data_IF_579103159880
#
_entry.id   IF_579103159880
#
_cell.length_a   1.000
_cell.length_b   1.000
_cell.length_c   1.000
_cell.angle_alpha   90.00
_cell.angle_beta   90.00
_cell.angle_gamma   90.00
#
_symmetry.space_group_name_H-M   'P 1'
#
loop_
_entity.id
_entity.type
_entity.pdbx_description
1 polymer ?
#
# COMPACT_ATOMS: atom_id res chain seq x y z
N UNK A 1 1.41 59.85 -15.21
CA UNK A 1 1.79 58.43 -15.23
C UNK A 1 2.96 58.16 -13.97
N UNK A 2 2.49 58.16 -13.00
CA UNK A 2 2.72 57.31 -11.25
C UNK A 2 2.47 55.71 -11.64
N UNK A 3 3.76 55.80 -11.28
CA UNK A 3 3.99 53.92 -11.23
C UNK A 3 2.87 53.72 -9.63
N UNK A 4 2.29 52.29 -9.88
CA UNK A 4 1.14 52.29 -8.88
C UNK A 4 1.98 50.80 -8.72
N UNK A 5 2.59 50.92 -7.02
CA UNK A 5 2.90 49.71 -6.55
C UNK A 5 2.87 48.46 -5.80
N UNK A 6 2.57 47.46 -6.77
CA UNK A 6 1.75 46.43 -6.25
C UNK A 6 2.46 45.81 -5.23
N UNK A 7 1.62 45.62 -3.73
CA UNK A 7 1.82 45.17 -2.44
C UNK A 7 1.51 43.77 -2.41
N UNK A 8 2.41 42.99 -3.47
CA UNK A 8 2.59 42.01 -3.02
C UNK A 8 2.30 40.79 -1.15
N UNK A 9 1.11 41.12 -0.82
CA UNK A 9 0.77 40.22 0.45
C UNK A 9 1.77 39.04 0.14
N UNK A 10 2.72 38.67 0.83
CA UNK A 10 3.08 37.23 1.24
C UNK A 10 2.28 36.78 2.02
N UNK A 11 1.52 35.82 1.80
CA UNK A 11 0.72 34.79 2.31
C UNK A 11 2.27 34.30 3.40
N UNK A 12 1.93 34.25 4.12
CA UNK A 12 3.06 33.65 5.52
C UNK A 12 3.49 32.76 5.29
N UNK A 13 4.76 31.71 5.73
CA UNK A 13 4.96 30.77 5.97
C UNK A 13 4.58 29.70 6.81
N UNK A 14 3.31 29.09 5.92
CA UNK A 14 2.53 28.47 6.84
C UNK A 14 3.34 26.77 7.44
N UNK A 15 4.39 26.95 8.62
CA UNK A 15 5.03 25.96 9.27
C UNK A 15 4.34 24.91 8.36
N UNK A 16 4.53 23.93 7.66
CA UNK A 16 4.16 22.61 7.46
C UNK A 16 3.92 20.99 8.17
N UNK A 17 4.56 21.48 9.71
CA UNK A 17 5.07 20.49 10.32
C UNK A 17 4.09 20.04 10.94
N UNK A 18 3.86 18.96 11.32
CA UNK A 18 2.42 18.35 11.51
C UNK A 18 3.18 18.38 13.26
N UNK A 19 1.83 19.06 14.13
CA UNK A 19 2.44 19.18 15.89
C UNK A 19 1.99 17.27 16.43
N UNK A 20 2.78 17.27 16.48
CA UNK A 20 2.90 15.67 17.93
C UNK A 20 1.45 16.21 18.91
N UNK A 21 0.82 14.82 19.22
CA UNK A 21 -0.23 15.40 20.36
C UNK A 21 0.49 15.50 21.45
N UNK A 22 -0.11 15.64 22.60
CA UNK A 22 -0.17 15.63 23.83
C UNK A 22 -0.33 14.41 24.10
N UNK A 23 0.38 13.65 25.00
CA UNK A 23 -1.04 12.07 26.02
C UNK A 23 -2.03 12.88 26.02
N UNK A 24 -2.49 13.45 26.89
CA UNK A 24 -3.85 14.19 27.06
C UNK A 24 -4.45 13.76 26.25
N UNK A 25 -4.18 14.83 25.15
CA UNK A 25 -5.13 14.75 23.23
C UNK A 25 -5.23 13.38 23.09
N UNK A 26 -4.15 12.43 22.75
CA UNK A 26 -3.91 11.39 22.20
C UNK A 26 -4.91 10.51 22.56
N UNK A 27 -4.93 10.12 24.18
CA UNK A 27 -6.18 9.44 24.87
C UNK A 27 -7.39 10.13 24.68
N UNK A 28 -7.32 11.29 24.97
CA UNK A 28 -8.82 11.88 24.36
C UNK A 28 -9.46 11.06 23.15
N UNK A 29 -8.90 11.21 22.02
CA UNK A 29 -8.97 10.85 20.98
C UNK A 29 -9.48 9.15 20.88
N UNK A 30 -8.57 8.67 21.65
CA UNK A 30 -8.70 6.97 22.10
C UNK A 30 -10.01 6.75 22.51
N UNK A 31 -10.27 7.44 23.62
CA UNK A 31 -11.13 7.46 24.23
C UNK A 31 -12.32 7.73 23.46
N UNK A 32 -12.84 8.75 23.09
CA UNK A 32 -14.20 8.87 21.49
C UNK A 32 -14.24 7.57 20.99
N UNK A 33 -13.01 7.59 20.26
CA UNK A 33 -12.83 6.59 19.17
C UNK A 33 -13.78 5.20 19.81
N UNK A 34 -13.16 4.54 21.34
CA UNK A 34 -13.99 3.53 21.25
C UNK A 34 -15.16 3.73 22.24
N UNK A 35 -15.67 5.06 22.48
CA UNK A 35 -17.23 5.04 22.79
C UNK A 35 -18.04 5.18 21.45
N UNK A 36 -17.53 4.99 20.76
CA UNK A 36 -18.05 5.20 19.19
C UNK A 36 -18.31 6.82 18.33
N UNK A 37 -16.94 6.92 18.16
CA UNK A 37 -17.12 8.40 17.38
C UNK A 37 -18.20 8.80 15.98
N UNK A 38 -18.65 9.88 16.64
CA UNK A 38 -19.95 9.92 15.10
C UNK A 38 -19.50 9.99 13.81
N UNK A 39 -20.60 9.83 13.21
CA UNK A 39 -20.26 9.32 11.92
C UNK A 39 -19.47 10.81 10.90
N UNK A 40 -20.00 12.19 11.58
CA UNK A 40 -19.24 13.13 11.27
C UNK A 40 -17.94 13.37 11.24
N UNK A 41 -17.73 12.86 12.21
CA UNK A 41 -16.15 13.61 12.90
C UNK A 41 -15.32 11.62 12.62
N UNK A 42 -15.67 10.94 12.72
CA UNK A 42 -14.95 9.56 11.77
C UNK A 42 -14.85 9.91 10.13
N UNK A 43 -15.33 10.61 9.54
CA UNK A 43 -15.67 11.20 7.93
C UNK A 43 -14.04 12.10 8.12
N UNK A 44 -14.66 13.47 8.93
CA UNK A 44 -13.53 14.09 8.78
C UNK A 44 -12.12 13.50 9.50
N UNK A 45 -11.98 12.41 10.35
CA UNK A 45 -10.22 12.23 10.84
C UNK A 45 -10.10 11.40 9.58
N UNK A 46 -10.87 10.71 9.10
CA UNK A 46 -10.64 10.01 7.89
C UNK A 46 -10.12 10.42 6.40
N UNK A 47 -11.00 11.63 6.28
CA UNK A 47 -10.35 12.25 5.07
C UNK A 47 -8.77 13.65 5.52
N UNK A 48 -8.58 13.50 7.06
CA UNK A 48 -7.13 14.33 7.32
C UNK A 48 -6.23 13.28 7.19
N UNK A 49 -6.26 11.99 7.48
CA UNK A 49 -5.61 10.56 6.89
C UNK A 49 -5.33 10.27 6.05
N UNK A 50 -6.24 10.47 4.93
CA UNK A 50 -5.94 10.58 3.51
C UNK A 50 -5.00 11.51 3.09
N UNK A 51 -5.32 12.85 3.53
CA UNK A 51 -4.80 13.89 3.04
C UNK A 51 -2.83 13.67 3.35
N UNK A 52 -3.00 13.68 4.67
CA UNK A 52 -1.63 13.61 5.20
C UNK A 52 -0.72 12.17 4.89
N UNK A 53 -1.60 11.30 4.20
CA UNK A 53 -0.69 10.00 3.30
C UNK A 53 -0.80 10.21 2.05
N UNK A 54 -1.42 11.05 1.41
CA UNK A 54 -0.99 11.73 0.11
C UNK A 54 0.13 12.89 0.05
N UNK A 55 0.08 13.23 0.89
CA UNK A 55 1.44 14.26 0.67
C UNK A 55 2.76 13.09 1.54
N UNK A 56 2.58 12.75 2.40
CA UNK A 56 3.67 11.77 3.23
C UNK A 56 4.20 10.63 1.91
N UNK A 57 3.41 10.81 0.59
CA UNK A 57 3.86 9.15 -0.04
C UNK A 57 3.53 9.85 -1.99
N UNK A 58 3.44 10.82 -2.13
CA UNK A 58 3.11 11.48 -3.58
C UNK A 58 3.37 10.63 -4.71
N UNK A 59 4.20 9.73 -4.30
CA UNK A 59 4.82 8.43 -5.35
C UNK A 59 4.71 7.40 -4.87
N UNK A 60 3.19 6.96 -4.04
CA UNK A 60 2.93 5.29 -3.87
C UNK A 60 2.71 4.93 -5.29
N UNK A 61 3.16 4.05 -5.63
CA UNK A 61 2.98 2.77 -6.74
C UNK A 61 3.12 1.36 -6.39
N UNK A 62 2.70 0.50 -7.16
CA UNK A 62 2.74 -1.06 -7.06
C UNK A 62 4.66 -1.07 -6.82
N UNK A 63 5.16 -1.88 -6.14
CA UNK A 63 6.00 -2.00 -5.72
C UNK A 63 7.06 -2.86 -6.53
N UNK A 64 6.18 -4.15 -7.11
CA UNK A 64 6.47 -4.96 -8.66
C UNK A 64 6.66 -4.27 -9.97
N UNK A 65 7.40 -4.73 -10.37
CA UNK A 65 8.17 -4.40 -11.68
C UNK A 65 7.47 -4.92 -12.51
N UNK A 66 6.46 -4.38 -13.81
CA UNK A 66 5.75 -5.20 -14.65
C UNK A 66 5.36 -4.56 -15.72
N UNK A 67 5.12 -4.47 -16.63
CA UNK A 67 4.87 -3.88 -17.58
C UNK A 67 2.75 -4.18 -18.47
N UNK A 68 3.03 -5.21 -18.46
CA UNK A 68 1.62 -5.88 -18.82
C UNK A 68 0.93 -6.42 -17.64
N UNK A 69 -0.59 -6.70 -17.66
CA UNK A 69 -1.35 -7.36 -16.83
C UNK A 69 -0.91 -8.97 -16.15
N UNK A 70 -0.49 -9.42 -17.70
CA UNK A 70 0.03 -10.94 -17.49
C UNK A 70 1.22 -10.97 -16.36
N UNK A 71 2.40 -9.92 -16.84
CA UNK A 71 3.35 -9.65 -16.04
C UNK A 71 3.10 -9.07 -14.18
N UNK A 72 2.15 -8.35 -14.11
CA UNK A 72 1.78 -8.02 -12.88
C UNK A 72 1.13 -9.52 -11.90
N UNK A 73 0.60 -10.41 -13.04
CA UNK A 73 0.02 -11.19 -12.62
C UNK A 73 0.65 -12.50 -12.02
N UNK A 74 1.76 -12.93 -12.96
CA UNK A 74 3.15 -13.36 -12.29
C UNK A 74 3.55 -12.92 -11.38
N UNK A 75 4.07 -11.78 -11.38
CA UNK A 75 5.23 -11.03 -10.09
C UNK A 75 4.21 -11.26 -9.08
N UNK A 76 2.52 -11.20 -8.53
CA UNK A 76 2.19 -11.27 -7.39
C UNK A 76 2.23 -12.51 -7.16
N UNK A 77 2.23 -13.62 -8.52
CA UNK A 77 1.91 -14.99 -7.79
C UNK A 77 3.68 -15.39 -7.04
N UNK A 78 4.49 -14.69 -7.45
CA UNK A 78 6.17 -14.88 -7.05
C UNK A 78 6.15 -14.11 -6.17
N UNK A 79 5.54 -13.00 -5.72
CA UNK A 79 5.82 -12.26 -4.66
C UNK A 79 5.06 -13.09 -3.12
N UNK A 80 4.40 -14.58 -3.34
CA UNK A 80 3.82 -15.01 -2.30
C UNK A 80 5.19 -15.61 -1.07
N UNK A 81 5.38 -15.46 -0.01
CA UNK A 81 6.22 -15.18 0.83
C UNK A 81 7.37 -15.18 0.11
N UNK A 82 7.80 -13.92 -0.60
CA UNK A 82 9.24 -13.46 -1.58
C UNK A 82 9.19 -11.79 -0.93
N UNK A 83 10.39 -11.34 -0.97
CA UNK A 83 10.45 -9.95 -1.13
C UNK A 83 10.10 -9.59 -2.53
N UNK A 84 9.33 -8.14 -3.08
CA UNK A 84 9.26 -7.79 -3.79
C UNK A 84 10.72 -7.19 -4.63
N UNK A 85 11.68 -6.78 -3.93
CA UNK A 85 13.15 -6.96 -4.25
C UNK A 85 13.66 -8.29 -5.17
N UNK A 86 13.61 -9.37 -4.40
CA UNK A 86 13.79 -10.24 -5.06
C UNK A 86 13.24 -11.04 -6.18
N UNK A 87 11.56 -10.39 -6.33
CA UNK A 87 10.90 -11.00 -7.20
C UNK A 87 11.33 -9.64 -8.64
N UNK A 88 11.39 -8.73 -7.92
CA UNK A 88 11.90 -7.61 -9.96
C UNK A 88 13.37 -8.13 -10.14
N UNK A 89 14.40 -8.92 -9.45
CA UNK A 89 15.58 -8.98 -9.60
C UNK A 89 15.17 -10.44 -10.48
N UNK A 90 14.29 -11.40 -10.81
CA UNK A 90 14.17 -12.35 -11.16
C UNK A 90 12.99 -12.26 -12.61
N UNK A 91 12.32 -11.49 -12.43
CA UNK A 91 10.98 -11.52 -13.21
C UNK A 91 11.64 -10.76 -14.25
N UNK A 92 12.71 -10.17 -15.03
CA UNK A 92 13.36 -9.48 -16.43
C UNK A 92 13.62 -10.93 -17.29
N UNK A 93 14.55 -11.34 -16.55
CA UNK A 93 14.88 -12.87 -17.25
C UNK A 93 13.17 -13.78 -17.69
N UNK A 94 12.53 -13.74 -16.94
CA UNK A 94 10.89 -14.47 -17.04
C UNK A 94 10.20 -13.86 -17.47
N UNK A 95 10.52 -12.82 -17.87
CA UNK A 95 9.25 -12.07 -18.70
C UNK A 95 10.26 -12.24 -20.05
N UNK A 96 11.37 -12.09 -20.54
CA UNK A 96 12.18 -12.56 -21.57
C UNK A 96 11.50 -13.58 -22.33
N UNK A 97 11.73 -14.83 -21.25
CA UNK A 97 11.60 -16.18 -21.01
C UNK A 97 9.99 -16.76 -21.78
N UNK A 98 9.13 -16.03 -20.95
CA UNK A 98 8.01 -16.02 -21.12
C UNK A 98 6.96 -14.84 -21.38
N UNK A 99 6.82 -14.49 -22.61
CA UNK A 99 6.13 -12.72 -22.63
C UNK A 99 4.89 -13.03 -22.61
N UNK A 100 3.97 -14.37 -23.26
CA UNK A 100 2.61 -14.40 -23.41
C UNK A 100 2.01 -15.62 -22.43
N UNK A 101 0.73 -15.68 -22.11
CA UNK A 101 0.49 -16.90 -21.25
C UNK A 101 0.17 -18.28 -22.00
N UNK A 102 0.42 -18.27 -23.51
CA UNK A 102 0.66 -19.48 -24.15
C UNK A 102 2.23 -20.03 -23.44
N UNK A 103 3.38 -18.95 -23.38
CA UNK A 103 4.41 -19.66 -23.15
C UNK A 103 4.38 -19.94 -21.79
N UNK A 104 4.22 -19.79 -21.10
CA UNK A 104 3.85 -20.17 -19.64
C UNK A 104 2.78 -21.62 -19.43
N UNK A 105 1.94 -21.50 -20.45
CA UNK A 105 1.35 -22.89 -20.29
C UNK A 105 2.39 -24.10 -21.38
N UNK A 106 2.83 -23.68 -22.07
CA UNK A 106 3.97 -24.48 -22.50
C UNK A 106 5.41 -24.65 -21.92
N UNK A 107 5.28 -23.90 -20.50
CA UNK A 107 6.84 -23.81 -20.15
C UNK A 107 7.61 -25.07 -20.24
N UNK A 108 8.70 -25.27 -20.33
CA UNK A 108 9.68 -26.39 -20.16
C UNK A 108 9.84 -26.58 -18.14
N UNK A 109 9.16 -27.30 -17.80
CA UNK A 109 9.18 -27.39 -16.24
C UNK A 109 10.20 -27.28 -15.20
N UNK A 110 11.25 -28.05 -15.77
CA UNK A 110 12.69 -28.19 -15.46
C UNK A 110 13.47 -26.25 -15.27
N UNK A 111 13.26 -26.03 -16.74
CA UNK A 111 13.57 -24.18 -16.88
C UNK A 111 13.26 -23.15 -16.20
N UNK A 112 11.69 -23.69 -15.97
CA UNK A 112 11.19 -22.77 -15.57
C UNK A 112 11.00 -22.79 -13.64
N UNK A 113 11.44 -23.76 -13.22
CA UNK A 113 11.65 -23.91 -11.64
C UNK A 113 13.10 -23.26 -11.58
N UNK A 114 14.16 -23.32 -12.52
CA UNK A 114 15.10 -23.24 -12.32
C UNK A 114 15.11 -21.18 -12.50
N UNK A 115 14.63 -20.53 -12.99
CA UNK A 115 14.66 -19.33 -13.24
C UNK A 115 14.05 -18.68 -12.08
N UNK A 116 12.83 -19.03 -11.23
CA UNK A 116 12.14 -19.20 -10.37
C UNK A 116 12.32 -19.41 -9.30
N UNK A 117 13.49 -20.17 -9.27
CA UNK A 117 14.32 -20.85 -7.30
C UNK A 117 14.61 -19.72 -6.79
N UNK A 118 15.28 -18.60 -7.16
CA UNK A 118 15.45 -17.82 -6.25
C UNK A 118 14.17 -16.99 -5.09
N UNK A 119 13.06 -17.13 -6.10
CA UNK A 119 11.69 -17.02 -4.97
C UNK A 119 10.82 -17.81 -3.71
N UNK A 120 11.82 -18.78 -3.64
CA UNK A 120 11.21 -19.79 -2.80
C UNK A 120 9.82 -20.21 -3.13
N UNK A 121 9.67 -21.73 -2.76
CA UNK A 121 8.40 -22.19 -3.09
C UNK A 121 8.27 -22.60 -4.56
N UNK A 122 9.15 -22.80 -5.09
CA UNK A 122 9.21 -22.65 -6.82
C UNK A 122 8.60 -23.90 -7.16
N UNK A 123 8.51 -24.80 -7.33
CA UNK A 123 7.40 -26.16 -7.50
C UNK A 123 6.18 -25.83 -7.92
N UNK A 124 5.68 -24.93 -6.12
CA UNK A 124 4.32 -24.64 -6.36
C UNK A 124 4.21 -23.80 -6.86
N UNK A 125 4.96 -22.87 -7.09
CA UNK A 125 5.00 -21.16 -7.90
C UNK A 125 5.07 -21.34 -10.02
N UNK A 126 5.82 -22.51 -9.90
CA UNK A 126 5.59 -23.13 -11.27
C UNK A 126 4.73 -23.46 -11.81
N UNK A 127 3.88 -24.72 -10.87
CA UNK A 127 2.75 -25.16 -11.17
C UNK A 127 1.24 -24.32 -11.17
N UNK A 128 1.59 -23.02 -10.34
CA UNK A 128 0.39 -22.16 -10.36
C UNK A 128 0.68 -21.21 -11.78
N UNK A 129 1.66 -20.85 -12.07
CA UNK A 129 2.24 -20.04 -13.38
C UNK A 129 1.89 -20.92 -14.83
N UNK A 130 2.28 -22.19 -15.26
CA UNK A 130 1.74 -23.15 -15.55
C UNK A 130 0.51 -23.36 -15.86
N UNK A 131 -0.34 -23.26 -14.57
CA UNK A 131 -1.62 -23.47 -14.85
C UNK A 131 -2.57 -22.08 -15.20
N UNK A 132 -1.98 -21.29 -14.70
CA UNK A 132 -2.48 -19.54 -15.17
C UNK A 132 -2.27 -19.73 -16.44
N UNK A 133 -1.18 -19.86 -16.79
CA UNK A 133 -1.24 -19.51 -18.64
C UNK A 133 -2.28 -20.37 -19.13
N UNK A 134 -2.15 -21.41 -18.86
CA UNK A 134 -3.15 -22.68 -19.27
C UNK A 134 -4.65 -22.02 -19.46
N UNK A 135 -5.04 -21.92 -18.46
CA UNK A 135 -6.37 -21.38 -18.12
C UNK A 135 -6.38 -19.80 -18.83
N UNK A 136 -5.73 -18.92 -18.72
CA UNK A 136 -5.92 -17.59 -19.73
C UNK A 136 -5.52 -17.91 -21.38
N UNK A 137 -4.85 -19.17 -21.61
CA UNK A 137 -5.32 -19.88 -22.75
C UNK A 137 -6.69 -20.22 -23.31
N UNK A 138 -7.27 -20.91 -22.12
CA UNK A 138 -8.10 -22.12 -22.48
C UNK A 138 -9.68 -20.76 -22.28
N UNK A 139 -9.81 -20.13 -21.68
CA UNK A 139 -11.00 -19.53 -21.19
C UNK A 139 -11.08 -18.07 -22.07
N UNK A 140 -9.65 -17.52 -21.33
CA UNK A 140 -9.89 -16.18 -21.78
C UNK A 140 -9.19 -15.57 -23.24
N UNK A 141 -9.08 -16.50 -24.24
CA UNK A 141 -7.90 -16.53 -25.69
C UNK A 141 -6.95 -16.23 -25.19
N UNK A 142 -5.74 -15.89 -24.32
CA UNK A 142 -4.57 -15.51 -24.41
C UNK A 142 -4.18 -14.26 -23.49
N UNK A 143 -5.70 -13.43 -23.16
CA UNK A 143 -5.30 -12.41 -22.40
C UNK A 143 -6.16 -12.51 -20.77
N UNK A 144 -5.55 -11.39 -19.94
CA UNK A 144 -6.01 -11.42 -18.39
C UNK A 144 -7.26 -10.72 -18.69
N UNK A 145 -8.43 -11.33 -18.23
CA UNK A 145 -9.83 -10.95 -17.68
C UNK A 145 -9.74 -9.53 -17.08
N UNK A 146 -10.45 -8.39 -17.33
CA UNK A 146 -10.46 -7.53 -16.21
C UNK A 146 -11.73 -7.08 -15.47
N UNK A 147 -12.27 -8.50 -14.77
CA UNK A 147 -12.94 -8.62 -13.63
C UNK A 147 -12.74 -9.63 -12.75
N UNK A 148 -13.14 -8.91 -11.56
CA UNK A 148 -12.87 -9.66 -10.33
C UNK A 148 -13.11 -11.17 -10.25
N UNK A 149 -14.21 -11.57 -10.83
CA UNK A 149 -15.05 -12.79 -10.66
C UNK A 149 -13.79 -13.64 -11.38
N UNK A 150 -14.04 -13.51 -12.46
CA UNK A 150 -12.54 -13.93 -13.94
C UNK A 150 -11.56 -14.42 -12.98
N UNK A 151 -10.80 -13.30 -12.54
CA UNK A 151 -9.17 -12.72 -12.22
C UNK A 151 -9.31 -14.20 -11.00
N UNK A 152 -10.17 -14.02 -9.90
CA UNK A 152 -9.92 -15.45 -8.77
C UNK A 152 -10.53 -16.07 -9.00
N UNK A 153 -10.86 -16.91 -10.40
CA UNK A 153 -11.43 -18.41 -11.00
C UNK A 153 -9.87 -18.90 -11.49
N UNK A 154 -8.51 -17.96 -11.76
CA UNK A 154 -7.29 -18.15 -12.02
C UNK A 154 -6.46 -18.99 -11.13
N UNK A 155 -5.68 -20.14 -11.55
CA UNK A 155 -4.77 -20.54 -10.79
C UNK A 155 -3.62 -19.47 -10.17
N UNK A 156 -3.52 -19.73 -8.93
CA UNK A 156 -2.69 -18.75 -8.28
C UNK A 156 -3.10 -17.00 -7.68
N UNK A 157 -4.13 -16.71 -8.26
CA UNK A 157 -4.98 -15.87 -8.31
C UNK A 157 -6.31 -15.71 -7.07
N UNK A 158 -6.14 -14.83 -5.51
CA UNK A 158 -6.68 -14.57 -4.95
C UNK A 158 -7.15 -13.45 -4.87
N UNK A 159 -8.63 -13.29 -4.23
CA UNK A 159 -9.30 -11.31 -4.41
C UNK A 159 -8.61 -11.05 -3.55
N UNK A 160 -7.50 -10.99 -3.22
CA UNK A 160 -6.42 -10.11 -2.74
C UNK A 160 -5.93 -9.17 -3.92
N UNK A 161 -5.06 -10.46 -4.41
CA UNK A 161 -3.98 -10.32 -5.67
C UNK A 161 -5.21 -9.97 -7.29
N UNK A 162 -6.17 -10.22 -6.94
CA UNK A 162 -6.87 -9.99 -8.19
C UNK A 162 -7.11 -8.31 -8.56
N UNK A 163 -7.54 -7.78 -6.82
CA UNK A 163 -7.75 -6.40 -6.60
C UNK A 163 -6.11 -5.95 -7.23
N UNK A 164 -5.26 -6.74 -6.69
CA UNK A 164 -3.67 -5.53 -7.30
C UNK A 164 -3.76 -5.18 -8.58
N UNK A 165 -4.43 -6.59 -9.27
CA UNK A 165 -4.03 -6.61 -11.06
C UNK A 165 -5.32 -5.71 -11.37
N UNK A 166 -6.42 -5.93 -11.08
CA UNK A 166 -7.08 -4.39 -11.48
C UNK A 166 -6.76 -3.18 -11.24
N UNK A 167 -6.33 -3.03 -10.24
CA UNK A 167 -6.16 -1.29 -10.02
C UNK A 167 -5.05 -0.90 -10.32
N UNK A 168 -3.89 -1.49 -10.29
CA UNK A 168 -2.58 -1.32 -11.23
C UNK A 168 -2.42 -1.53 -12.61
N UNK A 169 -3.36 -2.38 -13.61
CA UNK A 169 -2.90 -3.03 -14.40
C UNK A 169 -4.30 -2.80 -15.49
N UNK A 170 -5.47 -2.65 -14.70
CA UNK A 170 -6.47 -2.34 -15.58
C UNK A 170 -7.42 -0.93 -15.31
N UNK A 171 -6.89 -0.21 -14.58
CA UNK A 171 -7.75 1.04 -13.63
C UNK A 171 -8.69 0.97 -13.39
N UNK A 172 -9.40 -0.16 -12.88
CA UNK A 172 -10.11 -0.58 -12.10
C UNK A 172 -10.23 -0.63 -10.59
N UNK A 173 -10.85 0.05 -10.01
CA UNK A 173 -10.53 0.43 -8.41
C UNK A 173 -10.84 -0.66 -7.48
N UNK A 174 -9.64 -0.62 -6.99
CA UNK A 174 -10.10 -2.16 -6.05
C UNK A 174 -9.00 -2.13 -4.51
N UNK A 175 -9.51 -1.93 -3.19
CA UNK A 175 -8.72 -2.27 -1.77
C UNK A 175 -7.93 -3.70 -1.63
N UNK A 176 -6.95 -3.42 -1.56
CA UNK A 176 -6.24 -4.75 -1.39
C UNK A 176 -5.80 -4.86 0.06
N UNK A 177 -6.63 -5.43 0.58
CA UNK A 177 -6.42 -5.79 2.13
C UNK A 177 -5.48 -6.65 2.48
N UNK A 178 -4.07 -6.41 2.74
CA UNK A 178 -3.19 -6.83 3.59
C UNK A 178 -2.94 -6.85 4.98
N UNK A 179 -1.91 -7.64 5.48
CA UNK A 179 -1.51 -7.52 6.75
C UNK A 179 -1.09 -6.44 6.97
N UNK A 180 -0.61 -5.03 5.90
CA UNK A 180 -0.25 -3.55 6.63
C UNK A 180 -1.75 -3.16 6.34
N UNK A 181 -2.71 -3.16 5.53
CA UNK A 181 -3.96 -2.54 5.21
C UNK A 181 -4.95 -2.76 6.43
N UNK A 182 -5.06 -4.07 6.86
CA UNK A 182 -6.21 -4.20 7.65
C UNK A 182 -5.55 -3.76 9.23
N UNK A 183 -3.78 -3.92 9.39
CA UNK A 183 -3.23 -3.52 10.67
C UNK A 183 -3.91 -1.98 10.96
N UNK A 184 -3.90 -1.45 10.18
CA UNK A 184 -3.74 0.16 10.04
C UNK A 184 -4.89 0.87 10.14
N UNK A 185 -5.75 0.20 9.73
CA UNK A 185 -7.07 0.48 9.34
C UNK A 185 -7.79 0.41 10.93
N UNK A 186 -7.50 -0.50 11.41
CA UNK A 186 -7.58 -1.12 12.67
C UNK A 186 -6.65 -0.24 13.81
N UNK A 187 -5.40 0.59 14.11
CA UNK A 187 -4.49 1.01 14.16
C UNK A 187 -5.41 2.60 14.24
N UNK A 188 -6.20 3.06 13.27
CA UNK A 188 -6.83 3.95 13.39
C UNK A 188 -8.24 4.20 13.50
N UNK A 189 -8.72 3.17 14.00
CA UNK A 189 -10.09 2.93 14.62
C UNK A 189 -11.08 2.75 13.33
N UNK A 190 -10.76 3.05 12.36
CA UNK A 190 -11.61 3.13 10.71
C UNK A 190 -12.85 2.25 11.03
N UNK A 191 -12.47 1.08 11.75
CA UNK A 191 -13.20 -0.48 11.70
C UNK A 191 -12.32 -1.68 12.67
N UNK A 192 -13.02 -2.59 13.41
CA UNK A 192 -12.76 -3.62 14.31
C UNK A 192 -12.85 -4.88 13.51
N UNK A 193 -13.00 -5.12 12.15
CA UNK A 193 -13.21 -6.42 11.86
C UNK A 193 -11.64 -6.96 11.23
N UNK A 194 -11.47 -8.16 11.13
CA UNK A 194 -10.05 -9.29 10.56
C UNK A 194 -10.16 -9.41 9.56
N UNK A 195 -11.72 -10.10 9.42
CA UNK A 195 -12.01 -10.92 7.97
C UNK A 195 -11.68 -9.35 6.76
N UNK A 196 -10.38 -9.95 5.78
CA UNK A 196 -10.29 -8.88 4.95
C UNK A 196 -11.60 -8.67 4.01
N UNK A 197 -12.19 -9.38 3.61
CA UNK A 197 -13.93 -9.14 2.77
C UNK A 197 -14.45 -7.72 3.60
N UNK A 198 -14.72 -8.51 4.56
CA UNK A 198 -15.69 -7.05 5.51
C UNK A 198 -14.47 -6.12 5.65
N UNK A 199 -13.09 -6.12 5.47
CA UNK A 199 -12.34 -4.94 5.98
C UNK A 199 -12.53 -3.84 4.63
N UNK A 200 -12.53 -4.77 3.32
CA UNK A 200 -12.25 -3.98 2.23
C UNK A 200 -14.11 -3.44 2.23
N UNK A 201 -15.19 -4.06 2.44
CA UNK A 201 -16.26 -3.37 2.35
C UNK A 201 -16.65 -2.18 3.53
N UNK A 202 -15.92 -2.68 4.79
CA UNK A 202 -16.37 -1.23 5.59
C UNK A 202 -15.19 -0.10 5.49
N UNK A 203 -14.30 0.04 4.46
CA UNK A 203 -13.31 0.95 4.18
C UNK A 203 -13.85 1.38 2.92
N UNK A 204 -14.31 0.34 1.86
CA UNK A 204 -15.05 0.98 0.90
C UNK A 204 -16.15 1.95 0.61
N UNK A 205 -16.75 2.22 1.98
CA UNK A 205 -18.20 2.85 2.65
C UNK A 205 -17.28 4.38 3.07
N UNK A 206 -15.57 4.38 3.76
CA UNK A 206 -15.22 5.16 3.93
C UNK A 206 -14.78 6.08 2.99
N UNK A 207 -14.04 5.46 1.66
CA UNK A 207 -13.41 6.52 0.95
C UNK A 207 -13.75 6.18 -0.75
N UNK A 208 -13.75 7.24 -1.54
CA UNK A 208 -14.34 7.45 -2.83
C UNK A 208 -13.82 6.30 -3.28
N UNK A 209 -14.83 5.48 -4.33
CA UNK A 209 -13.99 4.54 -5.25
C UNK A 209 -12.68 4.48 -5.90
N UNK A 210 -12.74 5.99 -6.46
CA UNK A 210 -11.80 6.19 -7.29
C UNK A 210 -10.52 6.32 -6.74
N UNK A 211 -10.29 6.69 -5.21
CA UNK A 211 -9.48 6.64 -4.88
C UNK A 211 -8.81 5.05 -3.83
N UNK A 212 -9.52 4.15 -3.89
CA UNK A 212 -9.58 2.76 -3.52
C UNK A 212 -8.27 2.26 -3.73
N UNK A 213 -7.17 2.41 -4.98
CA UNK A 213 -6.24 1.91 -5.39
C UNK A 213 -5.23 2.74 -4.66
N UNK A 214 -5.12 3.85 -4.78
CA UNK A 214 -3.91 4.62 -4.63
C UNK A 214 -3.82 4.70 -2.69
N UNK A 215 -5.42 4.58 -2.28
CA UNK A 215 -5.17 4.65 -0.68
C UNK A 215 -4.68 2.87 -0.34
N UNK A 216 -4.79 1.96 -1.00
CA UNK A 216 -4.26 1.04 -0.71
C UNK A 216 -2.29 0.70 -0.42
N UNK A 217 -2.24 1.41 -1.66
CA UNK A 217 -0.83 2.48 -1.78
C UNK A 217 -0.18 3.02 -0.76
N UNK A 218 -0.86 4.04 -0.44
CA UNK A 218 -0.66 4.36 0.80
C UNK A 218 -0.57 4.11 1.89
N UNK A 219 -1.60 3.36 2.10
CA UNK A 219 -1.54 2.33 3.75
C UNK A 219 -0.37 1.14 3.58
N UNK A 220 -0.31 0.90 2.68
CA UNK A 220 0.97 -0.54 2.71
C UNK A 220 2.32 0.86 2.65
N UNK A 221 2.64 1.64 2.10
CA UNK A 221 4.18 2.73 2.06
C UNK A 221 3.93 2.82 4.02
N UNK A 222 2.91 3.39 4.64
CA UNK A 222 2.36 3.68 5.53
C UNK A 222 2.86 2.62 6.46
N UNK A 223 2.73 1.47 6.48
CA UNK A 223 3.06 0.36 7.33
C UNK A 223 4.05 0.29 7.13
N UNK A 224 4.77 -0.06 6.26
CA UNK A 224 6.18 -0.40 5.25
C UNK A 224 7.42 0.39 6.16
N UNK A 225 7.08 1.72 6.05
CA UNK A 225 7.83 2.72 6.25
C UNK A 225 7.65 3.54 8.02
N UNK A 226 6.39 3.62 8.40
CA UNK A 226 6.35 4.23 10.02
C UNK A 226 5.26 3.45 10.72
N UNK A 227 4.90 2.68 10.58
CA UNK A 227 3.80 2.26 11.49
C UNK A 227 4.11 0.65 11.14
N UNK A 228 5.29 0.31 11.79
CA UNK A 228 5.44 -1.36 11.83
C UNK A 228 5.17 -1.86 12.48
N UNK A 229 4.63 -3.47 12.47
CA UNK A 229 3.89 -4.25 13.13
C UNK A 229 4.62 -4.04 14.69
N UNK A 230 5.64 -4.21 14.71
CA UNK A 230 5.89 -4.74 16.57
C UNK A 230 6.26 -3.06 17.13
N UNK A 231 7.51 -2.61 16.22
CA UNK A 231 7.83 -1.12 16.99
C UNK A 231 7.28 0.49 16.36
N UNK A 232 6.14 0.58 15.94
CA UNK A 232 5.78 1.65 15.46
C UNK A 232 6.56 3.04 15.60
N UNK A 233 7.06 4.07 14.80
CA UNK A 233 7.82 4.94 14.50
C UNK A 233 6.96 6.46 15.12
N UNK A 234 5.75 6.40 16.09
CA UNK A 234 4.84 7.33 16.80
C UNK A 234 5.51 8.92 16.49
N UNK A 235 6.09 9.11 17.28
CA UNK A 235 6.75 10.59 17.33
C UNK A 235 7.25 10.68 16.39
N UNK A 236 7.28 10.24 15.21
CA UNK A 236 7.74 10.69 13.89
C UNK A 236 6.25 10.47 12.40
N UNK A 237 5.28 9.42 13.23
CA UNK A 237 4.22 9.75 12.16
C UNK A 237 3.32 11.06 12.04
N UNK A 238 3.10 11.60 10.82
CA UNK A 238 2.59 12.46 9.78
C UNK A 238 1.11 12.35 10.23
N UNK A 239 0.42 10.80 10.60
CA UNK A 239 -0.84 10.82 11.11
C UNK A 239 -0.85 10.96 12.97
N UNK A 240 0.13 11.23 13.78
CA UNK A 240 0.23 11.12 14.80
C UNK A 240 -1.88 12.07 15.40
N UNK A 241 -1.76 13.12 15.13
CA UNK A 241 -2.71 13.72 15.53
C UNK A 241 -4.25 13.34 15.65
N UNK A 242 -4.48 12.39 14.51
CA UNK A 242 -5.44 11.71 14.41
C UNK A 242 -5.63 10.03 14.00
N UNK A 243 -4.74 9.58 14.81
CA UNK A 243 -4.43 8.44 15.10
C UNK A 243 -4.98 8.29 17.03
N UNK A 244 -5.88 7.40 17.07
CA UNK A 244 -6.31 6.97 18.06
C UNK A 244 -5.68 5.65 18.64
N UNK A 245 -4.22 5.51 17.89
CA UNK A 245 -3.45 4.07 18.47
C UNK A 245 -2.08 5.00 18.85
N UNK A 246 -1.81 6.40 18.58
CA UNK A 246 -0.49 7.02 19.00
C UNK A 246 0.08 6.86 20.19
N UNK A 247 1.10 6.10 20.26
CA UNK A 247 1.91 5.91 21.72
C UNK A 247 1.98 4.43 21.74
N UNK A 248 1.38 3.51 20.85
CA UNK A 248 2.12 1.96 20.36
C UNK A 248 3.78 1.74 20.30
N UNK A 249 4.41 2.77 19.98
CA UNK A 249 5.83 2.89 19.91
C UNK A 249 6.50 3.83 20.56
N UNK A 250 7.80 4.51 20.66
CA UNK A 250 8.33 5.61 21.11
C UNK A 250 7.97 7.34 20.72
N UNK A 251 7.43 7.84 21.08
CA UNK A 251 6.87 9.06 21.24
C UNK A 251 8.02 10.55 21.59
N UNK A 252 8.91 9.53 21.58
CA UNK A 252 10.16 10.53 21.37
C UNK A 252 10.56 10.88 19.86
N UNK A 253 10.89 12.07 19.26
CA UNK A 253 11.10 11.82 18.13
C UNK A 253 12.54 11.37 17.49
N UNK A 254 13.30 11.88 18.28
CA UNK A 254 14.60 10.81 18.04
C UNK A 254 14.40 9.25 17.79
N UNK A 255 14.33 8.70 19.19
CA UNK A 255 14.10 7.49 19.32
C UNK A 255 13.23 6.80 17.72
N UNK A 256 12.09 7.55 17.41
CA UNK A 256 10.77 7.34 16.34
C UNK A 256 11.83 7.44 15.15
N UNK A 257 12.60 8.30 14.97
CA UNK A 257 12.97 8.87 13.73
C UNK A 257 14.15 7.82 12.97
N UNK A 258 14.59 7.29 14.39
CA UNK A 258 15.70 5.93 13.81
C UNK A 258 14.90 5.05 12.87
N UNK A 259 13.95 4.70 13.66
CA UNK A 259 12.72 3.66 12.86
C UNK A 259 11.97 3.85 11.61
N UNK A 260 12.28 4.59 11.59
CA UNK A 260 11.66 5.16 9.51
C UNK A 260 12.52 4.85 8.59
N UNK A 261 11.87 3.87 8.04
CA UNK A 261 12.20 3.33 6.70
C UNK A 261 11.85 3.81 5.13
N UNK A 262 12.98 3.45 4.45
CA UNK A 262 12.38 3.67 2.74
C UNK A 262 13.25 4.92 2.35
N UNK A 263 13.17 5.37 0.99
CA UNK A 263 13.96 6.02 0.53
C UNK A 263 13.14 7.87 0.55
N UNK A 264 12.11 7.65 0.76
CA UNK A 264 10.82 8.40 1.39
C UNK A 264 11.48 9.25 2.95
N UNK A 265 12.33 8.37 3.91
CA UNK A 265 12.76 9.06 5.60
C UNK A 265 12.71 10.26 5.53
N UNK A 266 13.91 10.86 4.44
CA UNK A 266 13.78 12.99 4.82
C UNK A 266 12.63 13.49 5.01
N UNK A 267 11.84 12.64 3.32
CA UNK A 267 10.70 13.82 3.40
C UNK A 267 9.85 13.64 4.75
N UNK A 268 9.62 12.15 4.72
CA UNK A 268 8.28 11.75 5.86
C UNK A 268 8.83 12.16 7.11
N UNK A 269 10.34 12.50 7.78
CA UNK A 269 10.66 13.52 8.66
C UNK A 269 9.97 14.41 8.69
N UNK A 270 10.66 15.46 7.56
CA UNK A 270 10.51 16.87 7.23
C UNK A 270 8.75 16.96 7.42
N UNK A 271 8.10 16.63 7.29
CA UNK A 271 6.53 16.35 7.42
C UNK A 271 6.00 16.31 8.84
N UNK A 272 6.86 15.58 9.73
CA UNK A 272 6.39 15.34 11.18
C UNK A 272 7.59 16.13 11.92
N UNK A 273 7.79 17.53 11.28
CA UNK A 273 8.78 18.35 12.31
C UNK A 273 9.74 18.19 12.27
N UNK A 274 10.55 16.73 11.92
CA UNK A 274 12.05 17.09 12.29
C UNK A 274 12.65 17.12 11.50
N UNK A 275 13.93 18.17 11.67
CA UNK A 275 14.88 18.42 10.77
C UNK A 275 16.08 18.43 11.96
N UNK A 276 16.61 17.61 11.12
CA UNK A 276 18.84 17.15 11.03
C UNK A 276 18.86 16.15 12.15
N UNK A 277 17.83 15.08 11.93
CA UNK A 277 18.48 13.88 12.23
C UNK A 277 18.94 12.67 11.22
N UNK A 278 20.28 13.67 11.30
CA UNK A 278 21.10 12.59 9.97
C UNK A 278 22.00 11.98 11.14
N UNK A 279 22.22 10.58 10.35
CA UNK A 279 23.03 9.44 10.90
C UNK A 279 23.85 9.48 11.91
#
# INVERSE_FOLDING_TARGET
MPRLSEGTRTLGDVSTSVRRPTRRAAAGLAARVAAGENPIGRARRVNRILRALAEAYPHAHCELDFSTPLDLAVATILSAQCTDERVNQVTPALFARYPTAAGYAGADRTELEELIRPTGFYRNKANSLTGLGAAVVEKHGGELPATLDELVALPGIGRKTANVILGNAFDVPGITVDTHFGRLVRRWGWMTEEDPVKVEHAVGELVPRRDWTIVSHHVIFHGRRVCHSRKPACGACTLAPDCPSYGLGPTDPGEAAALVKGVEREHLLALAGISGAGP
#
